data_IF_220028248579
#
_entry.id   IF_220028248579
#
_cell.length_a   1.000
_cell.length_b   1.000
_cell.length_c   1.000
_cell.angle_alpha   90.00
_cell.angle_beta   90.00
_cell.angle_gamma   90.00
#
_symmetry.space_group_name_H-M   'P 1'
#
loop_
_entity.id
_entity.type
_entity.pdbx_description
1 polymer ?
#
# COMPACT_ATOMS: atom_id res chain seq x y z
N UNK A 1 31.97 4.51 -9.83
CA UNK A 1 31.29 4.47 -8.77
C UNK A 1 30.00 4.35 -8.43
N UNK A 2 29.17 3.18 -8.62
CA UNK A 2 27.64 2.68 -8.72
C UNK A 2 26.69 4.49 -9.00
N UNK A 3 26.76 4.39 -10.03
CA UNK A 3 25.15 5.24 -10.35
C UNK A 3 24.06 4.67 -9.45
N UNK A 4 23.67 5.71 -8.41
CA UNK A 4 22.67 5.62 -7.88
C UNK A 4 21.14 5.19 -8.68
N UNK A 5 21.04 4.35 -8.90
CA UNK A 5 20.09 4.16 -9.41
C UNK A 5 18.47 4.62 -8.26
N UNK A 6 17.80 5.48 -8.91
CA UNK A 6 16.93 5.86 -8.01
C UNK A 6 15.80 5.03 -8.18
N UNK A 7 16.31 4.11 -7.31
CA UNK A 7 14.67 3.00 -7.35
C UNK A 7 13.50 3.85 -7.04
N UNK A 8 13.01 3.95 -7.96
CA UNK A 8 11.37 3.98 -8.16
C UNK A 8 10.82 3.70 -7.32
N UNK A 9 10.54 3.63 -5.70
CA UNK A 9 9.84 2.47 -5.16
C UNK A 9 8.06 2.50 -5.34
N UNK A 10 7.45 1.69 -6.17
CA UNK A 10 6.06 1.42 -5.32
C UNK A 10 5.78 1.03 -4.13
N UNK A 11 4.48 1.17 -3.78
CA UNK A 11 3.90 1.12 -2.74
C UNK A 11 3.84 -0.28 -1.85
N UNK A 12 3.81 -1.14 -3.05
CA UNK A 12 4.41 -2.56 -2.59
C UNK A 12 5.48 -2.85 -2.53
N UNK A 13 6.31 -2.49 -3.34
CA UNK A 13 8.11 -2.74 -3.09
C UNK A 13 8.26 -1.74 -1.48
N UNK A 14 7.59 -0.84 -1.66
CA UNK A 14 7.79 -0.51 0.04
C UNK A 14 8.06 -1.28 0.85
N UNK A 15 6.64 -1.87 0.83
CA UNK A 15 5.94 -2.30 1.69
C UNK A 15 6.37 -4.08 2.12
N UNK A 16 6.59 -4.85 0.59
CA UNK A 16 7.71 -6.08 0.66
C UNK A 16 9.35 -5.66 1.50
N UNK A 17 9.98 -4.78 1.02
CA UNK A 17 11.37 -4.09 2.08
C UNK A 17 11.22 -4.52 3.21
N UNK A 18 10.00 -3.93 4.12
CA UNK A 18 9.97 -3.93 5.41
C UNK A 18 9.19 -5.45 6.16
N UNK A 19 8.96 -6.34 4.93
CA UNK A 19 7.97 -7.27 5.31
C UNK A 19 6.73 -7.03 6.44
N UNK A 20 6.48 -6.17 5.61
CA UNK A 20 4.69 -5.73 6.35
C UNK A 20 3.62 -6.41 5.34
N UNK A 21 2.73 -6.95 5.83
CA UNK A 21 1.48 -7.54 5.03
C UNK A 21 0.47 -6.92 4.83
N UNK A 22 -0.35 -6.33 4.00
CA UNK A 22 -1.60 -5.88 3.54
C UNK A 22 -2.64 -6.25 4.58
N UNK A 23 -2.54 -7.34 5.58
CA UNK A 23 -3.33 -7.32 6.68
C UNK A 23 -3.38 -6.80 7.57
N UNK A 24 -1.37 -6.33 7.61
CA UNK A 24 -0.90 -5.00 9.14
C UNK A 24 -1.66 -3.93 8.77
N UNK A 25 -1.73 -3.73 7.22
CA UNK A 25 -2.09 -2.17 6.97
C UNK A 25 -3.71 -2.22 7.13
N UNK A 26 -4.09 -3.01 7.04
CA UNK A 26 -5.30 -3.12 7.07
C UNK A 26 -5.90 -3.09 8.91
N UNK A 27 -5.46 -3.59 9.57
CA UNK A 27 -5.74 -3.65 10.95
C UNK A 27 -5.05 -2.18 11.69
N UNK A 28 -4.41 -1.51 10.96
CA UNK A 28 -3.39 -0.09 11.88
C UNK A 28 -4.49 0.84 11.22
N UNK A 29 -4.94 0.79 9.80
CA UNK A 29 -5.80 2.09 9.43
C UNK A 29 -6.95 1.86 9.38
N UNK A 30 -7.64 0.57 9.70
CA UNK A 30 -9.12 0.16 9.34
C UNK A 30 -9.93 0.75 8.45
N UNK A 31 -9.08 1.06 7.35
CA UNK A 31 -9.87 1.44 5.82
C UNK A 31 -9.90 0.40 5.21
N UNK A 32 -11.12 0.18 3.71
CA UNK A 32 -11.39 -1.01 3.34
C UNK A 32 -10.53 -1.98 2.60
N UNK A 33 -10.58 -2.99 2.81
CA UNK A 33 -9.16 -4.39 2.47
C UNK A 33 -8.69 -4.15 0.88
N UNK A 34 -10.42 -3.18 0.10
CA UNK A 34 -10.28 -3.34 -1.55
C UNK A 34 -9.11 -2.27 -1.45
N UNK A 35 -9.59 -1.09 -0.69
CA UNK A 35 -8.91 0.36 -1.02
C UNK A 35 -6.80 -0.10 -0.89
N UNK A 36 -6.69 -1.06 0.27
CA UNK A 36 -5.69 -1.56 0.42
C UNK A 36 -4.93 -2.51 -0.65
N UNK A 37 -5.49 -3.32 -0.99
CA UNK A 37 -5.60 -4.15 -2.28
C UNK A 37 -4.77 -3.52 -3.86
N UNK A 38 -5.73 -2.10 -4.14
CA UNK A 38 -5.80 -1.32 -5.00
C UNK A 38 -4.51 -0.42 -5.12
N UNK A 39 -4.37 -0.35 -4.31
CA UNK A 39 -2.73 0.60 -3.55
C UNK A 39 -1.81 -0.25 -4.33
N UNK A 40 -2.17 -1.37 -3.48
CA UNK A 40 -0.28 -2.73 -3.57
C UNK A 40 -0.60 -3.10 -4.97
N UNK A 41 -1.65 -3.47 -5.73
CA UNK A 41 -1.41 -3.85 -7.08
C UNK A 41 -1.05 -3.14 -8.15
N UNK A 42 -2.42 -1.76 -7.77
CA UNK A 42 -2.29 -1.03 -9.32
C UNK A 42 -2.03 0.27 -8.88
N UNK A 43 -1.49 0.66 -7.56
CA UNK A 43 -0.79 1.90 -7.14
C UNK A 43 -1.79 2.86 -7.20
N UNK A 44 -3.29 2.98 -6.93
CA UNK A 44 -4.52 3.54 -7.07
C UNK A 44 -5.15 3.76 -6.09
N UNK A 45 -5.47 5.10 -5.91
CA UNK A 45 -6.40 4.89 -4.39
C UNK A 45 -7.22 6.73 -4.98
N UNK A 46 -7.91 7.19 -3.49
CA UNK A 46 -8.36 8.49 -3.29
C UNK A 46 -7.41 8.70 -2.21
N UNK A 47 -6.99 9.96 -2.37
CA UNK A 47 -5.85 10.47 -1.53
C UNK A 47 -6.15 10.77 -0.06
N UNK A 48 -7.26 10.40 0.79
CA UNK A 48 -7.50 10.38 1.75
C UNK A 48 -6.84 8.84 2.20
N UNK A 49 -7.13 7.67 1.50
CA UNK A 49 -6.71 6.20 1.41
C UNK A 49 -5.37 6.50 1.63
N UNK A 50 -4.85 6.93 0.12
CA UNK A 50 -3.27 7.36 0.29
C UNK A 50 -2.33 7.63 1.27
N UNK A 51 -2.66 8.88 1.57
CA UNK A 51 -2.25 9.14 2.95
C UNK A 51 -2.64 8.30 3.90
N UNK A 52 -3.74 8.08 4.59
CA UNK A 52 -3.59 7.37 5.65
C UNK A 52 -2.89 5.13 5.25
N UNK A 53 -2.30 5.30 3.98
CA UNK A 53 -1.58 3.97 4.00
C UNK A 53 -0.25 4.31 4.17
N UNK A 54 0.06 5.43 3.45
CA UNK A 54 1.40 5.82 3.49
C UNK A 54 1.65 6.19 4.98
N UNK A 55 1.11 6.98 5.74
CA UNK A 55 1.18 7.15 7.33
C UNK A 55 1.30 5.77 7.92
N UNK A 56 0.74 4.74 7.98
CA UNK A 56 1.11 3.52 8.23
C UNK A 56 2.26 2.67 8.24
N UNK A 57 2.66 2.84 6.49
CA UNK A 57 3.72 2.38 6.22
C UNK A 57 4.74 2.96 6.57
N UNK A 58 4.84 4.15 6.73
CA UNK A 58 5.75 4.76 7.62
C UNK A 58 6.14 4.90 9.29
N UNK A 59 4.47 4.49 9.76
CA UNK A 59 4.89 4.11 11.35
C UNK A 59 5.51 2.72 11.35
N UNK A 60 4.85 1.44 10.63
CA UNK A 60 5.22 0.55 10.49
C UNK A 60 6.67 -0.04 10.00
N UNK A 61 7.36 0.50 9.05
CA UNK A 61 8.59 0.32 8.44
C UNK A 61 9.32 1.01 9.29
N UNK A 62 9.04 2.99 10.02
CA UNK A 62 10.27 3.47 10.81
C UNK A 62 10.85 4.59 9.60
N UNK A 63 10.19 4.70 8.09
CA UNK A 63 10.62 4.80 7.24
C UNK A 63 9.66 6.45 6.91
N UNK A 64 9.88 7.50 6.49
CA UNK A 64 8.88 8.35 6.19
C UNK A 64 8.87 8.66 4.93
N UNK A 65 7.12 7.83 4.80
CA UNK A 65 6.77 8.38 3.46
C UNK A 65 5.46 8.75 3.53
N UNK A 66 5.69 9.83 2.35
CA UNK A 66 4.77 10.55 1.80
C UNK A 66 4.50 10.90 0.84
N UNK A 67 3.55 12.08 0.29
CA UNK A 67 3.19 12.44 -1.13
C UNK A 67 4.06 13.45 -1.58
N UNK A 68 5.03 13.91 -0.71
CA UNK A 68 5.86 15.13 -0.31
C UNK A 68 7.13 14.91 -0.40
N UNK A 69 7.51 13.61 0.03
CA UNK A 69 8.97 12.48 0.18
C UNK A 69 9.16 12.21 -1.70
N UNK A 70 8.41 11.81 -2.10
CA UNK A 70 8.36 11.49 -3.20
C UNK A 70 9.03 9.83 -3.66
N UNK A 71 9.30 9.33 -2.22
CA UNK A 71 10.02 7.90 -2.10
C UNK A 71 9.43 6.82 -2.73
N UNK A 72 7.83 7.53 -2.90
CA UNK A 72 6.54 6.06 -3.14
C UNK A 72 6.39 6.91 -4.57
N UNK A 73 6.09 5.96 -5.83
CA UNK A 73 6.00 6.84 -7.37
C UNK A 73 5.01 5.69 -7.97
N UNK A 74 4.56 6.27 -8.90
CA UNK A 74 3.44 6.19 -9.66
C UNK A 74 2.21 5.62 -9.18
N UNK A 75 2.02 6.40 -8.29
CA UNK A 75 0.79 6.78 -7.33
C UNK A 75 -0.42 7.27 -8.27
N UNK A 76 -1.44 6.70 -8.44
CA UNK A 76 -2.37 7.39 -9.42
C UNK A 76 -3.36 8.27 -8.49
N UNK A 77 -3.83 8.84 -8.53
CA UNK A 77 -4.98 9.21 -7.32
C UNK A 77 -6.61 9.95 -8.41
N UNK A 78 -7.17 8.70 -7.67
CA UNK A 78 -9.03 8.94 -8.23
C UNK A 78 -9.68 8.97 -6.97
N UNK A 79 -10.87 9.80 -7.71
CA UNK A 79 -11.62 10.27 -6.83
C UNK A 79 -12.59 8.90 -6.52
N UNK A 80 -12.75 8.51 -8.06
CA UNK A 80 -13.75 6.60 -7.87
C UNK A 80 -12.87 5.70 -8.28
N UNK A 81 -12.25 5.21 -7.49
CA UNK A 81 -11.15 3.84 -7.83
C UNK A 81 -12.19 2.78 -8.09
N UNK A 82 -12.11 2.05 -8.71
CA UNK A 82 -12.07 1.00 -9.46
C UNK A 82 -12.36 -0.02 -8.51
N UNK A 83 -13.31 -0.21 -7.14
CA UNK A 83 -13.21 -1.29 -6.09
C UNK A 83 -14.11 -2.54 -6.13
N UNK A 84 -14.22 -2.16 -7.41
CA UNK A 84 -15.51 -3.33 -8.14
C UNK A 84 -14.60 -4.79 -8.86
N UNK A 85 -13.17 -4.03 -8.96
CA UNK A 85 -12.06 -4.65 -9.87
C UNK A 85 -11.56 -5.40 -9.05
N UNK A 86 -11.72 -5.27 -8.07
CA UNK A 86 -10.99 -6.49 -6.58
C UNK A 86 -12.09 -7.87 -6.47
N UNK A 87 -11.97 -8.83 -6.78
CA UNK A 87 -12.52 -10.08 -6.64
C UNK A 87 -12.73 -10.68 -5.43
N UNK A 88 -13.60 -11.10 -5.09
CA UNK A 88 -13.67 -12.02 -3.53
C UNK A 88 -12.55 -12.70 -3.04
N UNK A 89 -12.19 -13.46 -4.11
CA UNK A 89 -10.83 -14.09 -3.80
C UNK A 89 -9.49 -13.46 -3.19
N UNK A 90 -9.18 -11.99 -4.05
CA UNK A 90 -8.25 -11.80 -4.15
C UNK A 90 -8.08 -11.09 -2.23
N UNK A 91 -9.56 -10.63 -2.01
CA UNK A 91 -9.76 -10.09 -0.96
C UNK A 91 -9.90 -11.17 -0.08
N UNK A 92 -9.84 -12.61 -0.18
CA UNK A 92 -10.26 -13.45 1.02
C UNK A 92 -8.66 -14.08 1.22
N UNK A 93 -7.69 -13.64 -0.05
CA UNK A 93 -6.32 -14.15 -0.04
C UNK A 93 -5.94 -13.02 1.36
N UNK A 94 -5.88 -11.52 0.84
CA UNK A 94 -5.58 -10.76 2.26
C UNK A 94 -5.63 -11.35 3.63
N UNK A 95 -7.14 -11.08 3.71
CA UNK A 95 -7.28 -11.46 5.21
C UNK A 95 -6.59 -13.09 5.90
N UNK A 96 -7.31 -13.86 4.70
CA UNK A 96 -6.84 -15.50 5.38
C UNK A 96 -5.58 -15.32 5.82
N UNK A 97 -4.40 -14.62 5.36
CA UNK A 97 -3.25 -15.01 5.38
C UNK A 97 -2.62 -13.62 7.05
N UNK A 98 -4.02 -13.60 7.92
CA UNK A 98 -4.14 -13.25 9.12
C UNK A 98 -4.41 -14.57 10.21
N UNK A 99 -5.16 -15.64 10.04
CA UNK A 99 -4.81 -16.53 10.20
C UNK A 99 -4.28 -17.46 10.72
N UNK A 100 -3.20 -17.78 10.16
CA UNK A 100 -2.08 -18.90 10.82
C UNK A 100 -1.13 -18.51 11.53
N UNK A 101 -1.13 -18.07 12.82
CA UNK A 101 -0.51 -18.06 14.05
C UNK A 101 -1.20 -19.13 14.96
#
# INVERSE_FOLDING_TARGET
>A
MIQMNQIHTTFREARLRHNITLSLLIKDTNIDPRAVILLDQQNQGTPEHIDQLLASLSRLSGTEYSRRTKNIHAITFKLHPDYESITPDQLAAVLRCSDDE
#
